data_IF_000592913501
#
_entry.id   IF_000592913501
#
_cell.length_a   1.000
_cell.length_b   1.000
_cell.length_c   1.000
_cell.angle_alpha   90.00
_cell.angle_beta   90.00
_cell.angle_gamma   90.00
#
_symmetry.space_group_name_H-M   'P 1'
#
loop_
_entity.id
_entity.type
_entity.pdbx_description
1 polymer ?
#
# COMPACT_ATOMS: atom_id res chain seq x y z
N UNK A 1 -18.34 37.31 10.36
CA UNK A 1 -17.49 36.83 10.79
C UNK A 1 -16.74 35.56 10.66
N UNK A 2 -15.70 36.06 9.74
CA UNK A 2 -14.62 34.73 8.72
C UNK A 2 -13.87 34.34 10.35
N UNK A 3 -14.24 33.04 10.75
CA UNK A 3 -13.80 31.95 11.50
C UNK A 3 -12.22 32.06 10.97
N UNK A 4 -11.03 32.23 11.23
CA UNK A 4 -9.50 32.24 10.71
C UNK A 4 -9.43 30.98 10.10
N UNK A 5 -9.96 30.80 8.99
CA UNK A 5 -10.05 29.56 8.21
C UNK A 5 -8.60 29.81 7.79
N UNK A 6 -7.88 30.69 7.86
CA UNK A 6 -6.30 30.63 7.36
C UNK A 6 -5.26 30.10 8.15
N UNK A 7 -5.67 30.64 9.31
CA UNK A 7 -5.04 30.56 10.88
C UNK A 7 -5.15 28.52 10.76
N UNK A 8 -5.65 28.28 10.84
CA UNK A 8 -6.70 26.71 10.60
C UNK A 8 -5.81 25.80 9.65
N UNK A 9 -5.35 26.83 8.69
CA UNK A 9 -5.02 25.59 7.31
C UNK A 9 -3.46 26.32 7.88
N UNK A 10 -3.19 27.43 8.30
CA UNK A 10 -1.38 27.08 8.48
C UNK A 10 -1.19 26.33 9.53
N UNK A 11 -2.05 25.94 10.59
CA UNK A 11 -1.56 24.78 11.42
C UNK A 11 -1.76 23.74 10.98
N UNK A 12 -2.59 23.29 10.75
CA UNK A 12 -2.83 22.05 9.71
C UNK A 12 -1.07 21.78 8.92
N UNK A 13 -1.20 22.60 8.52
CA UNK A 13 0.43 22.43 7.31
C UNK A 13 1.85 22.47 8.08
N UNK A 14 1.65 23.12 9.38
CA UNK A 14 2.83 22.96 10.05
C UNK A 14 3.71 21.38 10.39
N UNK A 15 4.57 21.08 10.42
CA UNK A 15 6.22 22.19 9.95
C UNK A 15 6.10 22.19 8.33
N UNK A 16 5.07 21.38 7.49
CA UNK A 16 5.75 21.31 5.86
C UNK A 16 5.79 22.83 4.72
N UNK A 17 7.25 22.59 3.90
CA UNK A 17 6.78 24.15 3.32
C UNK A 17 6.64 23.72 2.05
N UNK A 18 6.93 22.59 1.64
CA UNK A 18 6.67 21.88 0.13
C UNK A 18 5.62 21.46 -0.22
N UNK A 19 4.51 21.89 -0.99
CA UNK A 19 3.24 21.21 -1.03
C UNK A 19 3.20 21.29 -2.56
N UNK A 20 2.23 19.76 -2.50
CA UNK A 20 1.31 19.77 -4.23
C UNK A 20 0.25 19.72 -3.76
N UNK A 21 -0.85 20.56 -4.34
CA UNK A 21 -2.12 20.51 -4.19
C UNK A 21 -2.82 20.33 -5.22
N UNK A 22 -3.31 18.96 -4.76
CA UNK A 22 -4.62 18.41 -5.50
C UNK A 22 -6.07 19.59 -6.13
N UNK A 23 -5.17 19.80 -7.82
CA UNK A 23 -6.43 20.78 -8.08
C UNK A 23 -7.39 20.36 -9.34
N UNK A 24 -8.64 20.69 -9.32
CA UNK A 24 -9.48 19.63 -9.82
C UNK A 24 -10.15 21.17 -10.33
N UNK A 25 -9.54 22.61 -9.99
CA UNK A 25 -10.38 23.71 -10.64
C UNK A 25 -11.85 23.55 -9.99
N UNK A 26 -12.46 22.98 -9.49
CA UNK A 26 -13.62 23.17 -8.23
C UNK A 26 -13.59 24.19 -7.64
N UNK A 27 -14.73 24.28 -7.11
CA UNK A 27 -14.92 25.38 -5.61
C UNK A 27 -14.38 25.12 -4.95
N UNK A 28 -14.05 23.46 -4.18
CA UNK A 28 -13.48 24.14 -2.54
C UNK A 28 -11.69 23.61 -3.34
N UNK A 29 -11.31 23.29 -4.26
CA UNK A 29 -9.85 23.21 -4.29
C UNK A 29 -9.49 24.21 -5.11
N UNK A 30 -10.14 25.17 -5.72
CA UNK A 30 -10.30 26.45 -5.95
C UNK A 30 -9.84 27.48 -4.05
N UNK A 31 -10.71 27.23 -3.66
CA UNK A 31 -10.44 28.10 -2.36
C UNK A 31 -9.29 27.35 -1.33
N UNK A 32 -9.18 26.11 -1.55
CA UNK A 32 -7.75 25.75 -0.85
C UNK A 32 -6.59 26.33 -1.70
N UNK A 33 -6.60 26.28 -2.90
CA UNK A 33 -5.17 26.68 -3.54
C UNK A 33 -4.92 28.26 -3.30
N UNK A 34 -6.39 28.70 -3.22
CA UNK A 34 -6.29 30.77 -3.18
C UNK A 34 -5.93 30.42 -1.68
N UNK A 35 -6.43 30.15 -0.58
CA UNK A 35 -5.80 30.28 1.39
C UNK A 35 -3.85 30.00 0.80
N UNK A 36 -3.94 29.22 0.25
CA UNK A 36 -2.23 28.78 0.06
C UNK A 36 -1.36 29.33 -0.78
N UNK A 37 -2.06 30.71 -1.76
CA UNK A 37 -1.20 31.50 -2.30
C UNK A 37 -1.21 32.88 -1.12
N UNK A 38 -2.29 33.27 -0.25
CA UNK A 38 -2.08 34.13 0.56
C UNK A 38 -1.44 33.55 1.71
N UNK A 39 -0.83 32.35 2.22
CA UNK A 39 -0.67 31.67 3.26
C UNK A 39 1.21 32.06 2.66
N UNK A 40 1.20 31.79 1.41
CA UNK A 40 2.45 32.09 0.82
C UNK A 40 3.18 33.27 0.88
N UNK A 41 2.16 34.24 0.44
CA UNK A 41 2.72 35.76 0.54
C UNK A 41 3.22 36.51 1.82
N UNK A 42 2.29 35.63 2.61
CA UNK A 42 3.05 35.71 4.41
C UNK A 42 4.10 35.45 4.59
N UNK A 43 4.33 34.20 4.23
CA UNK A 43 5.35 33.25 4.67
C UNK A 43 6.22 32.79 2.98
N UNK A 44 7.05 33.70 2.74
CA UNK A 44 7.81 33.30 1.19
C UNK A 44 8.42 31.78 1.63
N UNK A 45 8.95 31.43 2.46
CA UNK A 45 9.19 30.31 2.45
C UNK A 45 8.47 28.67 2.26
N UNK A 46 7.03 29.21 1.73
CA UNK A 46 5.88 28.22 1.57
C UNK A 46 6.76 28.33 -0.33
N UNK A 47 6.48 27.14 -0.63
CA UNK A 47 6.51 26.65 -2.32
C UNK A 47 4.90 26.13 -2.45
N UNK A 48 4.85 25.79 -3.44
CA UNK A 48 3.60 25.43 -3.60
C UNK A 48 3.10 25.37 -5.36
N UNK A 49 3.03 24.28 -5.69
CA UNK A 49 3.16 22.81 -7.22
C UNK A 49 1.92 22.74 -7.07
N UNK A 50 0.88 22.40 -7.83
CA UNK A 50 -0.91 21.66 -8.26
C UNK A 50 -0.26 20.52 -9.36
N UNK A 51 -1.48 19.67 -8.77
CA UNK A 51 -1.59 19.00 -10.20
C UNK A 51 -3.14 18.84 -10.42
N UNK A 52 -3.19 18.31 -11.69
CA UNK A 52 -4.57 18.55 -11.99
C UNK A 52 -4.72 16.97 -12.41
N UNK A 53 -5.62 16.31 -12.62
CA UNK A 53 -5.63 14.83 -13.24
C UNK A 53 -7.05 15.18 -14.08
N UNK A 54 -6.39 14.79 -15.74
CA UNK A 54 -7.57 14.61 -16.75
C UNK A 54 -7.53 13.31 -16.52
N UNK A 55 -9.56 12.70 -16.46
CA UNK A 55 -9.74 11.46 -16.59
C UNK A 55 -10.14 11.17 -17.81
N UNK A 56 -10.23 12.21 -18.82
CA UNK A 56 -10.97 11.84 -20.22
C UNK A 56 -12.52 11.74 -19.95
N UNK A 57 -13.32 11.80 -19.33
CA UNK A 57 -14.46 11.13 -19.49
C UNK A 57 -15.92 12.12 -19.51
N UNK A 58 -15.44 13.27 -19.17
CA UNK A 58 -16.21 14.35 -19.68
C UNK A 58 -15.50 15.14 -21.09
N UNK A 59 -16.52 15.65 -21.74
CA UNK A 59 -16.59 16.33 -22.90
C UNK A 59 -15.72 17.45 -22.92
N UNK A 60 -15.86 17.93 -21.35
CA UNK A 60 -15.08 19.45 -21.14
C UNK A 60 -13.94 19.50 -20.35
N UNK A 61 -13.69 18.05 -20.21
CA UNK A 61 -11.82 17.77 -19.34
C UNK A 61 -11.14 18.67 -20.06
N UNK A 62 -10.34 18.91 -21.14
CA UNK A 62 -10.11 19.62 -21.94
C UNK A 62 -10.15 21.72 -21.37
N UNK A 63 -11.74 21.60 -21.55
CA UNK A 63 -11.96 23.24 -21.03
C UNK A 63 -11.59 23.41 -19.46
N UNK A 64 -11.38 22.15 -18.86
CA UNK A 64 -11.02 21.96 -17.23
C UNK A 64 -9.87 22.54 -16.76
N UNK A 65 -8.97 21.55 -17.48
CA UNK A 65 -7.14 22.02 -18.15
C UNK A 65 -7.30 23.66 -18.37
N UNK A 66 -7.73 23.77 -19.34
CA UNK A 66 -7.58 25.42 -19.28
C UNK A 66 -7.84 25.97 -18.44
N UNK A 67 -8.91 26.25 -17.75
CA UNK A 67 -9.12 26.59 -16.53
C UNK A 67 -8.17 27.21 -15.64
N UNK A 68 -7.76 25.70 -15.23
CA UNK A 68 -6.64 25.43 -14.36
C UNK A 68 -5.35 25.83 -14.58
N UNK A 69 -4.90 26.17 -16.06
CA UNK A 69 -3.98 26.74 -16.22
C UNK A 69 -3.94 28.04 -15.86
N UNK A 70 -4.66 28.23 -17.05
CA UNK A 70 -5.19 30.28 -16.22
C UNK A 70 -5.01 30.83 -15.18
N UNK A 71 -5.74 29.67 -13.70
CA UNK A 71 -5.77 29.89 -12.62
C UNK A 71 -4.47 29.90 -12.43
N UNK A 72 -3.60 29.17 -12.42
CA UNK A 72 -2.43 28.40 -11.42
C UNK A 72 -1.44 29.64 -12.20
N UNK A 73 -1.53 29.95 -13.40
CA UNK A 73 -0.79 31.14 -14.40
C UNK A 73 -0.92 32.19 -13.75
N UNK A 74 -1.88 32.89 -12.99
CA UNK A 74 -2.34 34.03 -12.26
C UNK A 74 -1.70 34.37 -10.98
N UNK A 75 -2.11 33.07 -10.07
CA UNK A 75 -1.84 32.95 -8.56
C UNK A 75 0.09 32.42 -8.74
N UNK A 76 0.60 32.32 -10.10
CA UNK A 76 2.13 31.51 -10.36
C UNK A 76 2.33 30.59 -9.22
N UNK A 77 1.61 29.66 -9.43
CA UNK A 77 1.58 28.22 -9.04
C UNK A 77 1.69 27.19 -10.22
N UNK A 78 3.10 26.73 -10.05
CA UNK A 78 3.09 25.67 -11.26
C UNK A 78 2.24 24.40 -11.12
N UNK A 79 1.51 24.57 -12.61
CA UNK A 79 0.67 22.92 -12.59
C UNK A 79 1.73 21.76 -13.92
N UNK A 80 1.21 20.66 -13.15
CA UNK A 80 1.54 19.49 -13.75
C UNK A 80 0.42 18.79 -14.00
N UNK A 81 -0.04 18.48 -15.08
CA UNK A 81 -1.69 17.92 -15.69
C UNK A 81 -1.10 16.60 -15.94
N UNK A 82 -1.36 16.04 -15.01
CA UNK A 82 -1.53 14.20 -15.35
C UNK A 82 -3.11 13.65 -16.01
N UNK A 83 -2.54 13.20 -17.03
CA UNK A 83 -3.60 12.93 -18.36
C UNK A 83 -3.43 10.93 -17.89
N UNK A 84 -5.11 10.44 -17.55
CA UNK A 84 -5.23 9.08 -17.11
C UNK A 84 -6.43 8.72 -17.89
N UNK A 85 -6.17 7.53 -18.39
CA UNK A 85 -6.91 6.83 -19.57
C UNK A 85 -7.82 5.90 -18.42
N UNK A 86 -9.31 5.74 -18.67
CA UNK A 86 -10.07 4.55 -17.79
C UNK A 86 -10.15 4.06 -18.66
N UNK A 87 -10.96 2.88 -18.68
CA UNK A 87 -11.77 1.72 -19.20
C UNK A 87 -13.08 1.87 -19.31
N UNK A 88 -13.86 2.35 -20.11
CA UNK A 88 -15.57 2.66 -19.80
C UNK A 88 -15.82 1.42 -19.89
N UNK A 89 -16.94 1.15 -18.61
CA UNK A 89 -17.84 0.47 -18.18
C UNK A 89 -17.36 -0.68 -16.78
N UNK A 90 -18.66 -0.68 -16.39
CA UNK A 90 -18.50 -1.52 -15.64
C UNK A 90 -18.71 -0.94 -13.46
N UNK A 91 -19.71 -1.88 -13.17
CA UNK A 91 -19.90 -1.56 -11.19
C UNK A 91 -18.29 -1.07 -11.05
N UNK A 92 -18.14 0.07 -10.33
CA UNK A 92 -16.69 0.29 -9.87
C UNK A 92 -15.64 1.57 -10.78
N UNK A 93 -16.61 1.97 -11.53
CA UNK A 93 -15.71 3.17 -12.60
C UNK A 93 -15.29 4.32 -11.22
N UNK A 94 -16.12 4.84 -10.57
CA UNK A 94 -15.57 5.76 -9.26
C UNK A 94 -14.26 5.52 -8.32
N UNK A 95 -14.28 3.69 -8.20
CA UNK A 95 -13.25 3.03 -7.26
C UNK A 95 -12.01 3.50 -8.02
N UNK A 96 -12.21 2.58 -9.82
CA UNK A 96 -11.03 2.78 -10.63
C UNK A 96 -10.63 4.26 -10.74
N UNK A 97 -11.30 5.20 -11.04
CA UNK A 97 -11.21 6.47 -11.19
C UNK A 97 -10.12 7.46 -9.90
N UNK A 98 -10.79 7.15 -8.99
CA UNK A 98 -10.05 7.47 -7.51
C UNK A 98 -9.11 6.76 -7.52
N UNK A 99 -8.73 5.45 -7.70
CA UNK A 99 -7.02 4.55 -7.75
C UNK A 99 -6.30 5.22 -8.69
N UNK A 100 -6.72 5.94 -9.96
CA UNK A 100 -6.17 6.28 -10.70
C UNK A 100 -5.99 7.46 -10.65
N UNK A 101 -6.64 8.29 -9.73
CA UNK A 101 -6.28 10.00 -9.66
C UNK A 101 -4.97 9.81 -8.31
N UNK A 102 -5.40 9.09 -7.55
CA UNK A 102 -4.14 8.87 -6.49
C UNK A 102 -3.08 8.35 -6.67
N UNK A 103 -2.59 7.14 -7.87
CA UNK A 103 -1.10 7.25 -8.51
C UNK A 103 -1.04 8.03 -9.05
N UNK A 104 -1.65 9.04 -9.74
CA UNK A 104 -1.04 10.44 -10.88
C UNK A 104 -0.44 11.04 -9.66
N UNK A 105 -1.24 11.35 -8.69
CA UNK A 105 -0.67 12.44 -7.59
C UNK A 105 0.81 11.47 -7.03
N UNK A 106 0.64 9.96 -6.67
CA UNK A 106 2.13 9.52 -6.18
C UNK A 106 2.97 9.82 -7.18
N UNK A 107 2.74 9.33 -8.66
CA UNK A 107 3.41 10.03 -9.62
C UNK A 107 4.02 11.51 -9.36
N UNK A 108 3.59 12.63 -9.28
CA UNK A 108 3.91 13.64 -9.38
C UNK A 108 4.64 14.07 -7.96
N UNK A 109 4.25 13.50 -7.08
CA UNK A 109 5.13 14.02 -5.69
C UNK A 109 6.47 13.58 -5.52
N UNK A 110 6.96 14.94 -5.33
CA UNK A 110 8.79 15.21 -4.89
C UNK A 110 9.02 14.67 -4.02
N UNK A 111 10.55 14.51 -4.08
CA UNK A 111 10.84 13.82 -2.67
C UNK A 111 10.68 15.50 -1.40
N UNK A 112 10.34 15.16 -0.48
CA UNK A 112 10.18 15.99 0.34
C UNK A 112 8.60 17.05 0.71
N UNK A 113 7.80 16.91 -0.45
CA UNK A 113 6.72 17.67 -0.52
C UNK A 113 5.73 16.56 0.11
N UNK A 114 4.79 17.02 0.35
CA UNK A 114 3.19 16.95 1.27
C UNK A 114 2.48 17.18 0.06
N UNK A 115 1.33 16.04 -0.16
CA UNK A 115 0.11 16.13 -1.00
C UNK A 115 -0.78 16.94 0.25
N UNK A 116 -1.86 17.97 -0.45
CA UNK A 116 -3.02 18.75 -0.10
C UNK A 116 -3.82 18.68 -0.63
N UNK A 117 -5.04 18.12 -0.47
CA UNK A 117 -6.29 17.88 -0.52
C UNK A 117 -7.32 18.80 -0.37
N UNK A 118 -8.76 19.24 -0.70
CA UNK A 118 -9.89 19.83 -0.42
C UNK A 118 -10.91 19.61 0.36
N UNK A 119 -10.83 18.09 0.65
CA UNK A 119 -11.96 18.07 1.73
C UNK A 119 -12.18 18.43 2.69
N UNK A 120 -13.60 18.50 2.89
CA UNK A 120 -14.18 19.23 4.19
C UNK A 120 -15.14 18.40 5.05
N UNK A 121 -16.26 19.08 5.29
CA UNK A 121 -17.12 18.57 6.58
C UNK A 121 -18.24 17.67 5.86
N UNK A 122 -18.48 18.30 4.81
CA UNK A 122 -19.66 17.92 4.28
C UNK A 122 -19.18 16.16 3.43
N UNK A 123 -17.96 16.32 3.41
CA UNK A 123 -17.36 15.00 3.20
C UNK A 123 -17.21 14.13 3.65
N UNK A 124 -16.73 14.47 5.31
CA UNK A 124 -17.03 13.51 6.14
C UNK A 124 -17.64 12.96 6.70
N UNK A 125 -19.19 13.56 6.42
CA UNK A 125 -20.54 13.55 6.74
C UNK A 125 -20.70 12.30 5.72
N UNK A 126 -20.24 12.18 4.40
CA UNK A 126 -20.33 11.51 3.45
C UNK A 126 -19.85 10.12 3.58
N UNK A 127 -18.49 10.35 3.88
CA UNK A 127 -17.50 9.28 4.41
C UNK A 127 -18.11 8.79 5.19
N UNK A 128 -18.57 9.01 6.22
CA UNK A 128 -18.96 7.96 7.19
C UNK A 128 -20.20 7.78 7.24
N UNK A 129 -21.37 8.01 6.77
CA UNK A 129 -22.96 7.42 5.87
C UNK A 129 -22.51 6.14 5.61
N UNK A 130 -21.39 6.01 4.10
CA UNK A 130 -21.26 5.03 3.13
C UNK A 130 -20.04 4.28 4.05
N UNK A 131 -19.20 4.60 5.34
CA UNK A 131 -18.86 3.59 5.95
C UNK A 131 -20.08 2.62 7.09
N UNK A 132 -20.78 3.88 7.22
CA UNK A 132 -22.06 3.13 8.06
C UNK A 132 -23.10 2.26 7.36
N UNK A 133 -22.98 2.32 6.18
CA UNK A 133 -23.45 1.49 5.26
C UNK A 133 -23.52 0.23 4.87
N UNK A 134 -21.66 -0.02 5.07
CA UNK A 134 -20.63 -1.07 5.05
C UNK A 134 -20.78 -1.78 5.90
N UNK A 135 -21.12 -1.22 7.23
CA UNK A 135 -21.20 -2.01 8.10
C UNK A 135 -19.43 -2.16 9.14
N UNK A 136 -18.63 -0.71 9.19
CA UNK A 136 -17.72 -0.03 9.40
C UNK A 136 -17.67 -0.48 10.85
N UNK A 137 -16.11 -0.92 10.78
CA UNK A 137 -16.11 -0.71 12.90
C UNK A 137 -15.97 0.76 13.08
N UNK A 138 -15.47 1.23 14.41
CA UNK A 138 -14.32 2.36 14.77
C UNK A 138 -13.49 3.18 13.27
N UNK A 139 -12.67 1.86 13.37
CA UNK A 139 -11.68 2.60 12.32
C UNK A 139 -12.32 2.84 10.91
N UNK A 140 -13.29 2.45 10.62
CA UNK A 140 -13.81 3.19 9.32
C UNK A 140 -14.53 4.02 9.33
N UNK A 141 -15.45 4.30 10.57
CA UNK A 141 -16.42 5.60 11.23
C UNK A 141 -15.60 6.62 11.44
N UNK A 142 -13.95 6.06 11.75
CA UNK A 142 -13.40 7.42 11.34
C UNK A 142 -13.05 8.40 10.77
N UNK A 143 -13.72 8.05 9.44
CA UNK A 143 -13.82 8.87 8.76
C UNK A 143 -12.35 9.42 7.89
N UNK A 144 -12.31 10.43 7.48
CA UNK A 144 -10.87 10.80 7.02
C UNK A 144 -10.09 11.83 8.00
N UNK A 145 -8.82 11.13 7.95
CA UNK A 145 -7.98 11.94 9.39
C UNK A 145 -7.34 13.15 8.61
N UNK A 146 -7.17 14.37 9.35
CA UNK A 146 -6.48 15.43 8.96
C UNK A 146 -5.11 15.22 8.27
N UNK A 147 -4.45 14.49 8.63
CA UNK A 147 -3.30 13.66 8.00
C UNK A 147 -3.19 12.12 8.03
N UNK A 148 -2.42 11.84 6.95
CA UNK A 148 -2.23 10.12 6.34
C UNK A 148 -0.96 9.88 6.20
N UNK A 149 -0.55 9.15 6.17
CA UNK A 149 1.06 8.37 5.18
C UNK A 149 0.43 8.51 3.99
N UNK A 150 1.07 8.81 3.09
CA UNK A 150 1.02 8.95 1.51
C UNK A 150 2.47 8.45 0.60
N UNK A 151 2.02 7.98 -0.13
CA UNK A 151 3.42 7.40 -1.21
C UNK A 151 4.97 7.82 -0.37
N UNK A 152 5.32 7.62 1.15
CA UNK A 152 6.53 7.95 1.87
C UNK A 152 6.24 9.14 2.49
N UNK A 153 5.76 9.75 1.97
CA UNK A 153 5.49 11.32 2.48
C UNK A 153 3.80 11.29 3.41
N UNK A 154 3.44 12.43 3.24
CA UNK A 154 2.13 12.68 3.90
C UNK A 154 0.81 13.37 3.02
N UNK A 155 -0.32 12.86 2.97
CA UNK A 155 -1.68 13.45 2.80
C UNK A 155 -2.24 14.67 3.89
N UNK A 156 -2.46 15.58 3.43
CA UNK A 156 -2.81 16.71 4.34
C UNK A 156 -4.63 17.27 3.89
N UNK A 157 -5.06 17.75 4.94
CA UNK A 157 -6.84 17.83 4.56
C UNK A 157 -7.19 19.35 5.29
N UNK A 158 -6.63 20.14 4.75
CA UNK A 158 -6.56 21.16 6.13
C UNK A 158 -8.04 21.74 6.27
N UNK A 159 -9.20 21.65 5.41
CA UNK A 159 -10.39 22.02 5.32
C UNK A 159 -11.33 21.29 5.68
N UNK A 160 -10.85 20.27 6.74
CA UNK A 160 -12.13 19.05 6.76
C UNK A 160 -12.78 19.40 8.21
N UNK A 161 -12.74 20.89 8.92
CA UNK A 161 -13.56 21.70 9.60
C UNK A 161 -14.22 22.50 8.89
N UNK A 162 -13.93 22.68 7.52
CA UNK A 162 -14.75 23.89 7.23
C UNK A 162 -15.87 23.12 6.13
N UNK A 163 -17.06 23.91 5.97
CA UNK A 163 -18.31 23.67 5.40
C UNK A 163 -18.31 23.88 3.90
N UNK A 164 -18.81 23.22 3.15
CA UNK A 164 -19.46 24.12 1.55
C UNK A 164 -19.71 25.02 1.66
N UNK A 165 -19.96 26.01 2.46
CA UNK A 165 -21.28 27.11 2.43
C UNK A 165 -20.14 28.02 2.60
N UNK A 166 -19.16 27.63 3.78
CA UNK A 166 -18.05 28.15 4.27
C UNK A 166 -17.22 29.10 3.00
N UNK A 167 -16.70 27.82 2.46
CA UNK A 167 -15.94 27.92 0.76
C UNK A 167 -16.28 28.35 0.17
N UNK A 168 -18.00 28.49 -0.28
CA UNK A 168 -18.59 29.24 -1.26
C UNK A 168 -18.87 30.70 -0.68
N UNK A 169 -18.93 30.54 0.33
CA UNK A 169 -18.50 32.20 0.50
C UNK A 169 -17.69 33.00 0.96
N UNK A 170 -16.58 32.39 0.90
CA UNK A 170 -15.06 33.00 0.71
C UNK A 170 -14.83 32.76 -0.87
N UNK A 171 -15.53 32.28 -1.60
CA UNK A 171 -14.71 31.97 -3.03
C UNK A 171 -15.88 33.41 -3.60
N UNK A 172 -16.95 34.00 -3.18
CA UNK A 172 -17.74 34.79 -3.53
C UNK A 172 -17.08 35.67 -3.35
N UNK A 173 -16.42 35.96 -1.68
CA UNK A 173 -15.98 37.26 -1.11
C UNK A 173 -14.81 37.88 -2.07
N UNK A 174 -14.01 36.97 -2.50
CA UNK A 174 -12.36 36.78 -2.96
C UNK A 174 -13.11 36.68 -4.21
N UNK A 175 -14.04 36.97 -5.11
CA UNK A 175 -14.19 36.87 -6.71
C UNK A 175 -13.56 35.95 -7.77
N UNK A 176 -13.82 34.83 -6.67
CA UNK A 176 -13.03 33.33 -7.71
C UNK A 176 -13.73 32.64 -8.23
N UNK A 177 -13.51 32.25 -9.45
CA UNK A 177 -14.16 31.38 -10.64
C UNK A 177 -13.55 29.77 -10.50
N UNK A 178 -15.07 29.14 -11.09
CA UNK A 178 -14.47 27.78 -10.39
C UNK A 178 -15.51 27.10 -11.53
N UNK A 179 -15.29 25.29 -11.60
CA UNK A 179 -15.33 24.80 -12.61
C UNK A 179 -16.72 24.15 -11.87
N UNK A 180 -18.02 23.89 -12.35
CA UNK A 180 -19.13 22.73 -11.74
C UNK A 180 -19.21 21.94 -12.68
N UNK A 181 -18.97 20.67 -12.23
CA UNK A 181 -18.71 19.35 -12.91
C UNK A 181 -20.16 18.23 -12.94
N UNK A 182 -20.84 18.71 -14.07
CA UNK A 182 -21.67 17.96 -14.16
C UNK A 182 -22.29 16.74 -13.35
N UNK A 183 -21.35 16.22 -13.80
CA UNK A 183 -21.51 14.56 -13.08
C UNK A 183 -21.57 14.33 -11.29
N UNK A 184 -21.38 15.85 -11.01
CA UNK A 184 -21.71 15.74 -9.40
C UNK A 184 -23.65 15.83 -8.92
N UNK A 185 -24.07 15.99 -10.20
CA UNK A 185 -25.72 15.99 -10.23
C UNK A 185 -25.61 14.84 -10.68
N UNK A 186 -25.00 13.96 -10.51
CA UNK A 186 -25.59 12.40 -11.17
C UNK A 186 -25.99 11.22 -9.59
N UNK A 187 -27.13 11.57 -9.40
CA UNK A 187 -27.16 10.71 -8.24
C UNK A 187 -27.43 9.01 -7.97
N UNK A 188 -26.80 8.79 -9.13
CA UNK A 188 -26.74 7.11 -9.50
C UNK A 188 -25.61 6.81 -8.73
N UNK A 189 -24.92 7.61 -8.31
CA UNK A 189 -23.44 7.33 -6.93
C UNK A 189 -23.66 7.51 -6.01
N UNK A 190 -23.09 6.57 -4.97
CA UNK A 190 -23.63 6.51 -3.76
C UNK A 190 -23.41 7.70 -2.93
N UNK A 191 -22.49 8.25 -3.27
CA UNK A 191 -21.80 9.62 -2.79
C UNK A 191 -22.69 11.13 -2.98
N UNK A 192 -22.99 11.15 -4.26
CA UNK A 192 -23.79 12.09 -4.97
C UNK A 192 -25.02 11.58 -4.37
N UNK A 193 -25.71 10.66 -4.22
CA UNK A 193 -27.09 10.46 -3.88
C UNK A 193 -26.78 10.69 -2.06
N UNK A 194 -25.80 10.81 -1.62
CA UNK A 194 -25.72 11.19 0.15
C UNK A 194 -26.04 12.32 -0.01
N UNK A 195 -25.63 13.16 -0.77
CA UNK A 195 -25.24 14.75 -0.73
C UNK A 195 -26.31 15.35 -1.36
N UNK A 196 -27.03 15.12 -2.12
CA UNK A 196 -27.99 15.54 -3.06
C UNK A 196 -29.77 14.92 -2.54
N UNK A 197 -29.53 13.95 -1.79
CA UNK A 197 -31.26 13.38 -1.46
C UNK A 197 -30.93 12.96 0.25
N UNK A 198 -29.87 12.83 0.84
CA UNK A 198 -29.89 11.90 2.24
C UNK A 198 -29.86 13.52 3.03
N UNK A 199 -28.50 14.53 2.99
CA UNK A 199 -27.98 15.11 3.35
C UNK A 199 -28.97 16.05 3.83
N UNK A 200 -29.67 16.89 2.72
CA UNK A 200 -30.10 17.48 3.30
C UNK A 200 -31.31 17.34 3.99
N UNK A 201 -31.97 16.77 3.92
CA UNK A 201 -33.49 16.09 4.52
C UNK A 201 -32.65 16.00 6.07
N UNK A 202 -31.51 15.69 5.97
CA UNK A 202 -31.30 15.45 7.51
C UNK A 202 -30.76 16.87 8.28
N UNK A 203 -30.65 17.58 7.69
CA UNK A 203 -30.09 19.17 7.88
C UNK A 203 -31.38 20.20 8.06
N UNK A 204 -31.93 19.80 7.24
CA UNK A 204 -33.42 20.22 7.42
C UNK A 204 -34.29 19.97 8.60
N UNK A 205 -33.97 18.58 9.29
CA UNK A 205 -34.84 18.41 10.74
C UNK A 205 -33.77 18.93 11.70
N UNK A 206 -32.15 18.63 11.66
CA UNK A 206 -31.44 18.57 12.50
C UNK A 206 -29.98 19.56 11.89
N UNK A 207 -30.06 21.29 11.58
CA UNK A 207 -28.93 21.97 11.22
C UNK A 207 -28.10 21.37 11.60
N UNK A 208 -27.51 21.02 13.03
CA UNK A 208 -26.08 20.47 12.76
C UNK A 208 -26.14 18.94 12.86
N UNK A 209 -26.24 18.78 11.79
CA UNK A 209 -25.90 17.02 11.91
C UNK A 209 -24.47 16.65 10.84
N UNK A 210 -23.77 17.41 10.45
CA UNK A 210 -23.01 17.33 9.70
C UNK A 210 -21.69 17.78 10.77
N UNK A 211 -22.15 18.65 11.62
CA UNK A 211 -20.92 18.57 12.80
C UNK A 211 -21.16 17.87 13.80
N UNK A 212 -22.46 17.06 14.21
CA UNK A 212 -22.47 15.69 14.97
C UNK A 212 -21.38 14.82 14.48
N UNK A 213 -22.03 14.36 13.01
CA UNK A 213 -21.28 13.52 12.29
C UNK A 213 -19.58 13.82 12.46
N UNK A 214 -19.31 14.67 12.09
CA UNK A 214 -17.79 14.79 12.28
C UNK A 214 -17.32 14.92 13.88
N UNK A 215 -18.00 15.31 14.58
CA UNK A 215 -17.00 15.26 16.04
C UNK A 215 -17.51 13.29 16.35
N UNK A 216 -18.62 12.80 16.01
CA UNK A 216 -18.72 11.36 16.00
C UNK A 216 -17.48 10.68 15.82
N UNK A 217 -17.01 11.13 14.07
CA UNK A 217 -16.22 10.27 13.20
C UNK A 217 -14.44 10.71 14.36
N UNK A 218 -14.30 11.80 14.85
CA UNK A 218 -13.09 12.01 15.39
C UNK A 218 -13.36 11.73 16.94
N UNK A 219 -14.36 10.83 17.59
CA UNK A 219 -14.08 10.49 18.87
C UNK A 219 -14.11 8.81 18.21
N UNK A 220 -14.20 7.93 17.55
CA UNK A 220 -13.86 7.28 16.89
C UNK A 220 -12.71 6.62 16.54
N UNK A 221 -12.46 8.38 15.82
CA UNK A 221 -10.47 8.45 15.81
C UNK A 221 -9.73 7.96 16.95
N UNK A 222 -9.97 9.23 18.01
CA UNK A 222 -9.33 8.85 19.36
C UNK A 222 -9.00 7.39 19.84
N UNK A 223 -10.54 6.95 19.90
CA UNK A 223 -10.55 5.82 20.43
C UNK A 223 -9.72 4.47 19.78
N UNK A 224 -9.42 4.73 18.97
CA UNK A 224 -8.73 3.56 17.72
C UNK A 224 -7.71 4.40 17.79
N UNK A 225 -6.92 5.57 17.79
CA UNK A 225 -5.38 5.88 18.10
C UNK A 225 -4.91 5.52 19.57
N UNK A 226 -6.03 5.48 20.67
CA UNK A 226 -5.62 5.07 22.55
C UNK A 226 -5.21 3.34 22.02
N UNK A 227 -6.20 3.08 21.36
CA UNK A 227 -5.90 1.13 20.86
C UNK A 227 -4.50 1.17 20.28
N UNK A 228 -4.16 1.85 19.61
CA UNK A 228 -3.14 1.87 19.12
C UNK A 228 -2.11 2.00 20.02
N UNK A 229 -2.37 3.01 20.59
CA UNK A 229 -1.08 3.12 21.79
C UNK A 229 -0.91 2.23 22.80
N UNK A 230 -2.48 1.73 23.54
CA UNK A 230 -2.27 0.36 24.42
C UNK A 230 -1.51 -0.74 23.71
N UNK A 231 -1.44 -0.81 22.12
CA UNK A 231 -1.26 -2.41 21.42
C UNK A 231 -0.06 -2.51 21.57
N UNK A 232 0.87 -1.20 21.10
CA UNK A 232 1.84 -1.11 20.38
C UNK A 232 3.20 -1.86 20.73
N UNK A 233 3.25 -1.79 22.40
CA UNK A 233 4.03 -2.53 22.95
C UNK A 233 3.90 -3.88 23.03
N UNK A 234 2.70 -4.62 23.09
CA UNK A 234 2.61 -5.79 22.50
C UNK A 234 2.98 -6.13 21.39
N UNK A 235 2.64 -5.47 20.30
CA UNK A 235 2.60 -6.02 19.02
C UNK A 235 4.26 -6.36 18.77
N UNK A 236 4.60 -5.33 19.32
CA UNK A 236 6.29 -5.16 18.39
C UNK A 236 6.74 -6.51 19.72
N UNK A 237 6.25 -7.19 20.69
CA UNK A 237 6.67 -8.27 21.55
C UNK A 237 5.99 -9.88 20.48
N UNK A 238 5.24 -9.42 19.96
CA UNK A 238 5.06 -10.40 18.71
C UNK A 238 5.41 -10.59 17.65
N UNK A 239 5.96 -9.57 16.93
CA UNK A 239 6.34 -9.39 15.38
C UNK A 239 7.75 -9.67 15.50
N UNK A 240 8.72 -10.33 14.72
CA UNK A 240 9.96 -10.80 14.81
C UNK A 240 10.35 -9.67 13.47
N UNK A 241 11.69 -9.63 13.79
CA UNK A 241 12.76 -9.14 12.48
C UNK A 241 12.18 -9.20 11.31
N UNK A 242 11.20 -10.49 10.26
CA UNK A 242 11.17 -11.20 9.33
C UNK A 242 10.04 -10.59 9.26
N UNK A 243 8.84 -10.00 9.86
CA UNK A 243 7.48 -9.27 9.91
C UNK A 243 6.79 -10.53 10.79
N UNK A 244 6.75 -11.48 11.01
CA UNK A 244 6.06 -12.51 11.04
C UNK A 244 5.38 -12.29 12.27
N UNK A 245 4.16 -13.11 12.50
CA UNK A 245 3.55 -12.65 14.09
C UNK A 245 3.23 -14.16 14.67
N UNK A 246 3.65 -13.96 16.17
CA UNK A 246 3.75 -15.70 16.89
C UNK A 246 2.12 -15.81 17.09
N UNK A 247 1.95 -16.82 17.14
CA UNK A 247 0.65 -17.73 17.26
C UNK A 247 0.33 -17.56 18.82
N UNK A 248 1.47 -18.51 19.38
CA UNK A 248 0.62 -19.06 20.50
C UNK A 248 0.73 -17.82 21.70
N UNK A 249 1.08 -16.70 21.69
CA UNK A 249 0.52 -16.00 22.83
C UNK A 249 -1.38 -15.47 22.54
N UNK A 250 -1.22 -15.25 20.87
CA UNK A 250 -2.69 -14.94 20.34
C UNK A 250 -3.79 -15.71 21.04
N UNK A 251 -3.14 -17.34 21.37
CA UNK A 251 -4.42 -17.91 21.88
C UNK A 251 -4.78 -17.50 23.12
N UNK A 252 -4.78 -17.43 24.09
CA UNK A 252 -4.88 -17.32 25.63
C UNK A 252 -5.60 -16.19 25.74
N UNK A 253 -5.48 -14.98 24.67
CA UNK A 253 -6.29 -13.34 24.47
C UNK A 253 -7.97 -13.60 23.77
N UNK A 254 -8.50 -12.67 24.57
CA UNK A 254 -9.58 -12.62 24.06
C UNK A 254 -9.94 -12.46 22.52
N UNK A 255 -11.11 -12.98 22.43
CA UNK A 255 -10.99 -13.14 20.62
C UNK A 255 -10.95 -11.07 19.87
N UNK A 256 -11.42 -10.14 20.53
CA UNK A 256 -11.57 -8.50 20.59
C UNK A 256 -10.12 -8.47 20.88
N UNK A 257 -9.41 -8.56 21.22
CA UNK A 257 -7.90 -7.96 21.44
C UNK A 257 -7.27 -8.86 20.16
N UNK A 258 -7.70 -10.51 20.33
CA UNK A 258 -6.82 -10.74 18.97
C UNK A 258 -7.37 -10.32 17.68
N UNK A 259 -8.04 -9.92 17.63
CA UNK A 259 -8.75 -9.18 16.34
C UNK A 259 -8.08 -7.99 15.93
N UNK A 260 -7.92 -7.17 17.01
CA UNK A 260 -7.45 -5.80 17.12
C UNK A 260 -5.15 -6.03 16.62
N UNK A 261 -5.02 -6.80 17.65
CA UNK A 261 -3.75 -7.09 17.08
C UNK A 261 -3.51 -7.43 15.70
N UNK A 262 -4.24 -9.01 15.18
CA UNK A 262 -4.24 -8.91 13.75
C UNK A 262 -4.42 -8.27 12.74
N UNK A 263 -5.19 -7.00 13.09
CA UNK A 263 -5.72 -5.59 12.13
C UNK A 263 -4.58 -5.11 11.97
N UNK A 264 -3.63 -4.92 13.05
CA UNK A 264 -2.67 -3.67 13.62
C UNK A 264 -1.44 -4.45 12.51
N UNK A 265 -1.06 -5.88 12.92
CA UNK A 265 -0.56 -6.69 12.12
C UNK A 265 -0.10 -6.88 10.73
N UNK A 266 -1.70 -7.06 10.28
CA UNK A 266 -1.70 -6.44 8.72
C UNK A 266 -1.51 -5.19 8.41
N UNK A 267 -2.15 -4.40 9.21
CA UNK A 267 -1.77 -2.84 8.79
C UNK A 267 -0.31 -2.13 8.75
N UNK A 268 0.63 -2.86 9.52
CA UNK A 268 2.05 -2.77 9.28
C UNK A 268 2.54 -3.26 8.37
N UNK A 269 2.06 -4.49 7.48
CA UNK A 269 2.55 -4.85 6.30
C UNK A 269 2.27 -4.36 5.07
N UNK A 270 1.38 -2.86 5.20
CA UNK A 270 0.89 -2.39 4.26
C UNK A 270 -0.52 -2.75 3.81
N UNK A 271 -1.14 -3.88 4.54
CA UNK A 271 -2.08 -4.79 3.51
C UNK A 271 -3.41 -3.81 3.47
N UNK A 272 -4.22 -4.08 2.61
CA UNK A 272 -5.52 -2.93 2.83
C UNK A 272 -6.60 -3.83 4.13
N UNK A 273 -6.39 -2.28 4.31
CA UNK A 273 -8.26 -3.10 5.42
C UNK A 273 -8.90 -4.23 5.30
N UNK A 274 -8.51 -5.15 6.24
CA UNK A 274 -9.09 -6.46 6.33
C UNK A 274 -10.71 -6.00 6.37
N UNK A 275 -12.13 -6.80 5.49
CA UNK A 275 -13.13 -6.52 6.06
C UNK A 275 -13.03 -8.46 7.75
N UNK A 276 -14.30 -7.01 8.39
CA UNK A 276 -14.31 -7.74 9.48
C UNK A 276 -14.11 -8.95 10.07
N UNK A 277 -14.49 -10.22 8.95
CA UNK A 277 -14.51 -11.40 9.19
C UNK A 277 -12.88 -12.15 8.87
N UNK A 278 -11.88 -11.18 8.42
CA UNK A 278 -10.69 -11.35 7.81
C UNK A 278 -9.71 -11.68 9.29
N UNK A 279 -10.06 -11.17 10.23
CA UNK A 279 -9.37 -11.88 11.44
C UNK A 279 -9.85 -12.87 11.99
N UNK A 280 -10.88 -13.08 12.00
CA UNK A 280 -11.55 -14.59 12.68
C UNK A 280 -11.06 -15.22 11.83
N UNK A 281 -11.63 -15.66 10.25
CA UNK A 281 -11.29 -16.29 9.23
C UNK A 281 -9.44 -16.88 9.33
N UNK A 282 -8.36 -15.33 9.31
CA UNK A 282 -7.27 -15.91 9.53
C UNK A 282 -6.64 -16.64 10.77
N UNK A 283 -7.59 -16.19 12.22
CA UNK A 283 -7.89 -17.06 13.41
C UNK A 283 -7.89 -19.09 13.41
N UNK A 284 -9.11 -18.89 12.89
CA UNK A 284 -9.60 -20.29 12.23
C UNK A 284 -8.89 -20.99 11.21
N UNK A 285 -9.12 -20.19 10.58
CA UNK A 285 -8.68 -21.09 8.78
C UNK A 285 -7.08 -21.20 8.99
N UNK A 286 -6.18 -20.54 9.38
CA UNK A 286 -4.69 -20.44 9.74
C UNK A 286 -4.40 -20.88 10.67
N UNK A 287 -4.69 -19.85 11.62
CA UNK A 287 -3.36 -19.60 12.63
C UNK A 287 -3.66 -21.32 13.44
N UNK A 288 -4.68 -21.79 13.57
CA UNK A 288 -5.68 -23.15 14.16
C UNK A 288 -5.91 -24.27 12.99
N UNK A 289 -4.64 -24.19 12.04
CA UNK A 289 -5.28 -25.17 11.36
C UNK A 289 -3.95 -26.37 11.97
N UNK A 290 -4.44 -27.64 11.21
CA UNK A 290 -3.43 -28.72 11.63
C UNK A 290 -2.19 -28.77 11.30
N UNK A 291 -0.98 -29.30 12.31
CA UNK A 291 0.33 -28.77 12.33
C UNK A 291 0.57 -29.51 10.74
N UNK A 292 0.21 -30.13 10.60
CA UNK A 292 0.75 -30.84 9.12
C UNK A 292 0.09 -30.55 7.54
N UNK A 293 -0.98 -29.69 8.10
CA UNK A 293 -1.89 -28.69 6.45
C UNK A 293 -0.48 -27.19 6.20
N UNK A 294 -0.60 -27.20 5.14
CA UNK A 294 0.36 -25.58 4.47
C UNK A 294 -1.30 -24.68 4.40
N UNK A 295 -1.91 -24.03 5.49
CA UNK A 295 -2.83 -23.47 5.45
C UNK A 295 -2.44 -22.26 4.75
N UNK A 296 -3.72 -21.37 3.94
CA UNK A 296 -3.29 -20.07 3.40
C UNK A 296 -4.34 -19.63 3.18
N UNK A 297 -4.79 -18.16 3.45
CA UNK A 297 -5.64 -17.18 3.50
C UNK A 297 -5.09 -16.27 2.13
N UNK A 298 -5.75 -15.81 1.04
CA UNK A 298 -5.50 -15.14 0.29
C UNK A 298 -5.98 -13.94 0.28
N UNK A 299 -5.42 -12.61 0.32
CA UNK A 299 -5.77 -11.36 0.29
C UNK A 299 -5.27 -10.43 -0.28
N UNK A 300 -6.06 -10.54 -1.52
CA UNK A 300 -5.40 -9.60 -2.83
C UNK A 300 -4.48 -10.68 -3.26
N UNK A 301 -3.21 -9.87 -4.16
CA UNK A 301 -1.92 -10.10 -4.06
C UNK A 301 -1.34 -11.14 -3.33
N UNK A 302 -1.30 -10.85 -2.06
CA UNK A 302 -0.73 -11.96 -0.84
C UNK A 302 -1.37 -12.17 -0.39
N UNK A 303 -0.80 -13.80 0.34
CA UNK A 303 -1.62 -14.45 1.50
C UNK A 303 -1.17 -14.40 2.70
N UNK A 304 -1.75 -14.94 3.54
CA UNK A 304 -1.73 -15.05 5.06
C UNK A 304 -1.27 -16.60 4.98
N UNK A 305 -0.05 -16.98 5.81
CA UNK A 305 0.59 -18.57 5.86
C UNK A 305 0.93 -18.38 6.84
N UNK A 306 1.03 -20.07 7.42
CA UNK A 306 1.85 -20.45 8.57
C UNK A 306 2.74 -21.19 8.58
N UNK A 307 3.81 -21.02 9.66
CA UNK A 307 4.95 -21.54 9.61
C UNK A 307 5.62 -21.50 10.49
N UNK A 308 5.85 -22.80 11.79
CA UNK A 308 6.60 -23.10 12.96
C UNK A 308 5.90 -22.06 14.19
N UNK A 309 4.78 -22.22 14.04
CA UNK A 309 3.53 -21.29 14.85
C UNK A 309 3.75 -19.82 15.18
N UNK A 310 4.17 -19.29 13.65
CA UNK A 310 4.16 -17.95 13.22
C UNK A 310 3.05 -17.85 11.92
N UNK A 311 2.55 -16.39 12.03
CA UNK A 311 1.70 -16.14 10.52
C UNK A 311 2.80 -15.30 10.17
N UNK A 312 2.77 -15.47 8.60
CA UNK A 312 3.62 -15.07 7.98
C UNK A 312 2.62 -13.84 6.59
N UNK A 313 2.71 -12.66 6.41
CA UNK A 313 2.75 -11.81 5.30
C UNK A 313 3.33 -12.23 3.77
N UNK A 314 2.79 -13.00 2.79
CA UNK A 314 3.66 -13.21 1.70
C UNK A 314 2.60 -13.11 0.59
N UNK A 315 3.94 -12.26 -0.39
CA UNK A 315 3.80 -12.25 -1.49
C UNK A 315 2.97 -13.83 -2.76
N UNK A 316 1.85 -13.73 -3.08
CA UNK A 316 1.49 -14.96 -3.64
C UNK A 316 2.21 -15.10 -5.05
N UNK A 317 2.93 -15.98 -5.09
CA UNK A 317 4.02 -16.34 -6.56
C UNK A 317 3.78 -17.94 -7.17
N UNK A 318 3.49 -17.82 -8.01
CA UNK A 318 3.08 -18.96 -9.39
C UNK A 318 4.16 -19.91 -8.77
N UNK A 319 3.70 -21.38 -8.26
CA UNK A 319 5.36 -22.23 -8.04
C UNK A 319 6.01 -22.43 -9.22
N UNK A 320 7.21 -22.46 -9.34
CA UNK A 320 7.66 -22.68 -10.73
C UNK A 320 8.72 -24.26 -10.62
N UNK A 321 7.62 -25.06 -10.20
CA UNK A 321 8.58 -26.07 -10.13
C UNK A 321 8.63 -27.20 -11.31
N UNK A 322 8.26 -26.87 -12.31
CA UNK A 322 8.71 -27.75 -13.81
C UNK A 322 9.62 -26.66 -14.46
N UNK A 323 10.14 -25.37 -14.16
CA UNK A 323 11.14 -24.58 -14.75
C UNK A 323 11.98 -24.44 -15.13
N UNK A 324 12.62 -24.97 -15.86
CA UNK A 324 14.25 -24.55 -16.50
C UNK A 324 14.81 -23.77 -17.09
N UNK A 325 15.51 -22.95 -16.03
CA UNK A 325 16.19 -21.77 -17.15
C UNK A 325 17.50 -21.96 -17.48
N UNK A 326 18.16 -21.95 -18.41
CA UNK A 326 19.83 -21.92 -19.15
C UNK A 326 20.40 -20.73 -18.72
N UNK A 327 21.40 -20.88 -18.11
CA UNK A 327 22.41 -19.79 -17.79
C UNK A 327 23.54 -19.50 -18.51
N UNK A 328 23.55 -19.55 -19.71
CA UNK A 328 24.77 -19.25 -20.92
C UNK A 328 25.96 -18.61 -20.57
N UNK A 329 25.82 -17.83 -19.94
CA UNK A 329 27.29 -17.13 -18.96
C UNK A 329 27.15 -16.89 -17.57
N UNK A 330 27.29 -17.44 -17.12
CA UNK A 330 27.43 -17.51 -15.64
C UNK A 330 28.55 -16.46 -14.83
N UNK A 331 29.07 -15.70 -16.02
CA UNK A 331 30.05 -14.57 -15.16
C UNK A 331 29.22 -13.54 -15.57
N UNK A 332 27.55 -13.41 -15.64
CA UNK A 332 26.52 -12.29 -16.35
C UNK A 332 25.59 -12.84 -15.48
N UNK A 333 25.13 -11.83 -14.69
CA UNK A 333 23.92 -12.11 -13.78
C UNK A 333 22.78 -12.77 -14.96
N UNK A 334 22.13 -13.47 -14.03
CA UNK A 334 20.51 -14.59 -14.59
C UNK A 334 19.35 -14.12 -14.26
N UNK A 335 18.58 -13.15 -14.97
CA UNK A 335 17.47 -12.62 -14.22
C UNK A 335 16.40 -13.69 -14.40
N UNK A 336 15.70 -14.27 -13.38
CA UNK A 336 14.45 -15.40 -13.08
C UNK A 336 13.92 -14.71 -13.83
N UNK A 337 12.84 -15.80 -14.24
CA UNK A 337 11.14 -15.51 -14.40
C UNK A 337 10.42 -15.21 -13.28
N UNK A 338 9.39 -14.88 -13.23
CA UNK A 338 7.66 -14.40 -12.89
C UNK A 338 8.37 -13.68 -11.23
N UNK A 339 9.40 -12.80 -11.67
CA UNK A 339 9.57 -11.70 -10.53
C UNK A 339 10.62 -12.09 -9.64
N UNK A 340 11.19 -13.36 -9.98
CA UNK A 340 11.86 -13.81 -8.64
C UNK A 340 13.28 -13.16 -8.29
N UNK A 341 13.76 -12.30 -9.25
CA UNK A 341 14.65 -11.50 -8.77
C UNK A 341 16.14 -11.91 -9.89
N UNK A 342 17.30 -11.61 -9.20
CA UNK A 342 18.38 -12.09 -9.78
C UNK A 342 18.92 -13.03 -9.45
N UNK A 343 19.83 -13.98 -10.12
CA UNK A 343 21.03 -14.92 -9.13
C UNK A 343 22.85 -14.40 -9.65
N UNK A 344 23.13 -14.47 -9.50
CA UNK A 344 25.00 -13.98 -9.99
C UNK A 344 25.59 -14.99 -8.91
N UNK A 345 27.13 -15.70 -9.63
CA UNK A 345 28.15 -16.10 -9.29
C UNK A 345 28.59 -14.85 -8.80
N UNK A 346 29.76 -15.08 -7.51
CA UNK A 346 30.72 -14.00 -7.30
C UNK A 346 31.80 -15.36 -6.51
N UNK A 347 32.93 -14.53 -6.60
CA UNK A 347 33.87 -15.02 -6.19
C UNK A 347 34.29 -15.36 -4.92
N UNK A 348 35.08 -16.28 -3.98
CA UNK A 348 35.20 -16.13 -2.61
C UNK A 348 33.80 -17.09 -2.06
N UNK A 349 33.61 -18.47 -2.49
CA UNK A 349 32.67 -19.20 -1.83
C UNK A 349 32.57 -21.02 -1.75
N UNK A 350 32.30 -21.79 -1.72
CA UNK A 350 32.60 -23.02 -1.42
C UNK A 350 32.26 -24.05 -2.76
N UNK A 351 31.68 -23.27 -3.85
CA UNK A 351 30.72 -23.41 -5.09
C UNK A 351 32.50 -23.74 -6.15
N UNK A 352 32.08 -25.05 -6.07
CA UNK A 352 33.50 -25.11 -8.04
C UNK A 352 32.72 -23.89 -8.82
N UNK A 353 33.38 -23.63 -9.48
CA UNK A 353 32.98 -23.27 -10.96
C UNK A 353 32.48 -23.70 -11.85
N UNK A 354 31.39 -23.94 -12.85
CA UNK A 354 31.17 -24.70 -13.81
C UNK A 354 32.18 -24.61 -15.08
N UNK A 355 32.71 -26.20 -15.55
CA UNK A 355 33.60 -26.42 -16.23
C UNK A 355 33.14 -25.67 -17.47
N UNK A 356 33.85 -25.91 -18.89
CA UNK A 356 33.97 -25.54 -20.02
C UNK A 356 32.62 -25.95 -20.88
N UNK A 357 32.30 -27.35 -20.18
CA UNK A 357 31.52 -28.18 -21.19
C UNK A 357 30.12 -28.66 -20.39
N UNK A 358 30.17 -27.96 -19.16
CA UNK A 358 29.09 -27.97 -18.36
C UNK A 358 28.09 -26.87 -18.83
N UNK A 359 26.82 -26.99 -19.05
CA UNK A 359 25.66 -26.43 -19.80
C UNK A 359 25.25 -26.19 -18.13
N UNK A 360 25.11 -24.49 -17.26
CA UNK A 360 24.79 -24.09 -16.40
C UNK A 360 23.13 -23.72 -16.36
N UNK A 361 22.73 -24.46 -15.44
CA UNK A 361 20.58 -24.13 -15.85
C UNK A 361 20.08 -24.54 -14.28
N UNK A 362 19.24 -23.81 -14.11
CA UNK A 362 18.30 -23.44 -12.63
C UNK A 362 17.36 -23.55 -12.70
N UNK A 363 16.95 -24.57 -11.78
CA UNK A 363 15.79 -25.26 -11.71
C UNK A 363 15.31 -25.25 -10.61
N UNK A 364 13.79 -25.81 -9.77
CA UNK A 364 13.10 -25.37 -8.83
C UNK A 364 13.03 -26.72 -8.10
N UNK A 365 13.14 -27.70 -8.68
CA UNK A 365 13.38 -29.63 -7.96
C UNK A 365 14.27 -30.19 -8.34
N UNK A 366 14.78 -31.39 -7.37
CA UNK A 366 16.02 -31.80 -8.15
C UNK A 366 15.36 -33.33 -7.28
N UNK A 367 15.97 -34.60 -8.09
CA UNK A 367 15.09 -35.62 -8.04
C UNK A 367 16.30 -36.72 -7.39
N UNK A 368 16.07 -37.79 -6.61
CA UNK A 368 16.90 -39.14 -6.36
C UNK A 368 17.21 -38.15 -4.94
N UNK A 369 18.55 -38.68 -4.42
CA UNK A 369 19.43 -38.38 -3.07
C UNK A 369 20.62 -37.50 -3.04
N UNK A 370 20.89 -36.42 -2.45
CA UNK A 370 21.26 -35.22 -2.70
C UNK A 370 22.29 -35.50 -1.21
N UNK A 371 23.62 -35.62 -1.60
CA UNK A 371 24.68 -35.49 -1.05
C UNK A 371 25.00 -34.38 -0.59
N UNK A 372 25.20 -33.69 0.70
CA UNK A 372 25.18 -32.12 1.48
C UNK A 372 26.71 -32.50 1.56
N UNK A 373 27.70 -31.13 1.82
CA UNK A 373 28.62 -30.89 2.47
C UNK A 373 28.77 -30.84 3.95
N UNK A 374 29.72 -31.94 4.95
CA UNK A 374 29.44 -31.57 5.95
C UNK A 374 28.01 -32.50 6.87
N UNK A 375 27.54 -33.54 5.86
CA UNK A 375 26.36 -34.48 6.06
C UNK A 375 26.75 -35.63 5.92
N UNK A 376 26.31 -36.75 6.64
CA UNK A 376 26.36 -37.92 6.17
C UNK A 376 25.18 -38.31 5.73
N UNK A 377 25.61 -39.40 4.70
CA UNK A 377 24.36 -39.70 3.93
C UNK A 377 23.59 -39.31 3.02
N UNK A 378 22.87 -39.41 2.03
CA UNK A 378 21.83 -38.74 1.22
C UNK A 378 20.92 -38.71 1.48
N UNK A 379 19.78 -37.12 1.43
CA UNK A 379 18.51 -36.64 1.71
C UNK A 379 17.79 -36.41 0.79
N UNK A 380 16.24 -36.93 0.36
CA UNK A 380 15.61 -36.40 -0.88
C UNK A 380 15.95 -34.66 -0.56
N UNK A 381 15.25 -33.78 -1.67
CA UNK A 381 14.90 -32.52 -1.51
C UNK A 381 13.97 -32.05 -0.31
N UNK A 382 12.73 -32.51 -0.32
CA UNK A 382 11.80 -32.33 0.76
C UNK A 382 12.19 -32.44 2.48
N UNK A 383 12.72 -33.69 2.48
CA UNK A 383 13.57 -33.89 3.56
C UNK A 383 14.77 -32.95 3.98
N UNK A 384 15.48 -32.33 3.09
CA UNK A 384 16.53 -31.52 3.28
C UNK A 384 15.80 -30.32 3.37
N UNK A 385 14.96 -29.73 3.03
CA UNK A 385 14.31 -28.62 2.82
C UNK A 385 13.07 -28.23 4.28
N UNK A 386 12.66 -29.37 5.27
CA UNK A 386 12.28 -29.55 6.44
C UNK A 386 13.78 -29.73 7.39
N UNK A 387 14.88 -29.85 7.46
CA UNK A 387 15.56 -29.75 8.05
C UNK A 387 16.28 -28.53 7.96
N UNK A 388 16.14 -27.46 6.98
CA UNK A 388 16.88 -26.39 6.71
C UNK A 388 15.97 -25.74 7.57
N UNK A 389 14.58 -25.91 7.57
CA UNK A 389 13.35 -24.85 8.25
C UNK A 389 13.05 -24.09 6.87
N UNK A 390 12.99 -24.80 5.53
CA UNK A 390 12.30 -23.66 4.44
C UNK A 390 10.81 -23.81 4.52
N UNK A 391 10.50 -22.62 4.89
CA UNK A 391 8.73 -22.48 4.47
C UNK A 391 8.09 -23.20 3.25
N UNK A 392 7.15 -23.42 2.84
CA UNK A 392 6.22 -24.32 1.74
C UNK A 392 6.56 -23.63 0.69
N UNK A 393 5.96 -22.62 0.96
CA UNK A 393 5.52 -21.52 -0.25
C UNK A 393 7.46 -21.01 -0.59
N UNK A 394 8.55 -20.87 0.16
CA UNK A 394 9.11 -20.86 -0.62
C UNK A 394 10.40 -21.93 -1.30
N UNK A 395 10.02 -23.32 -1.15
CA UNK A 395 10.54 -24.52 -1.54
C UNK A 395 10.61 -24.25 -3.25
N UNK A 396 8.95 -24.27 -3.60
CA UNK A 396 9.19 -24.22 -5.21
C UNK A 396 9.37 -23.10 -5.86
N UNK A 397 10.00 -21.70 -5.32
CA UNK A 397 10.59 -20.96 -5.50
C UNK A 397 12.12 -20.57 -5.24
N UNK A 398 12.76 -21.35 -4.28
CA UNK A 398 13.91 -21.21 -4.20
C UNK A 398 15.01 -21.59 -5.57
N UNK A 399 16.01 -21.09 -5.45
CA UNK A 399 16.29 -21.97 -7.61
C UNK A 399 17.76 -22.35 -6.71
N UNK A 400 18.13 -23.71 -7.71
CA UNK A 400 18.50 -24.93 -7.49
C UNK A 400 19.62 -24.47 -8.77
N UNK A 401 20.71 -24.58 -8.26
CA UNK A 401 21.92 -24.46 -9.62
C UNK A 401 22.45 -26.12 -10.00
N UNK A 402 22.21 -25.95 -11.17
CA UNK A 402 22.76 -27.48 -11.67
C UNK A 402 23.84 -27.35 -12.87
N UNK A 403 24.92 -28.04 -12.90
CA UNK A 403 25.55 -28.26 -13.68
C UNK A 403 24.96 -29.60 -14.74
N UNK A 404 24.80 -29.43 -15.91
CA UNK A 404 24.37 -30.89 -16.76
C UNK A 404 23.56 -31.04 -16.14
N UNK A 405 22.54 -32.21 -15.37
CA UNK A 405 21.51 -32.62 -14.90
C UNK A 405 22.01 -33.12 -13.70
N UNK A 406 23.15 -32.60 -12.74
CA UNK A 406 23.47 -32.64 -11.81
C UNK A 406 23.09 -31.67 -10.66
N UNK A 407 22.37 -31.56 -9.63
CA UNK A 407 22.04 -30.47 -8.48
C UNK A 407 23.85 -30.12 -7.51
N UNK A 408 23.80 -28.68 -8.04
CA UNK A 408 24.93 -28.56 -7.56
C UNK A 408 24.60 -27.63 -5.95
N UNK A 409 24.09 -26.59 -6.01
CA UNK A 409 23.43 -25.96 -4.40
C UNK A 409 22.36 -25.07 -5.00
N UNK A 410 21.75 -25.09 -3.70
CA UNK A 410 20.34 -23.98 -3.48
C UNK A 410 20.86 -22.49 -2.86
N UNK A 411 19.97 -21.51 -4.16
CA UNK A 411 20.28 -20.07 -3.41
C UNK A 411 20.49 -19.68 -2.11
N UNK A 412 21.35 -18.83 -1.55
CA UNK A 412 20.96 -18.29 -0.16
C UNK A 412 22.26 -18.73 0.77
N UNK A 413 22.93 -19.70 -0.09
CA UNK A 413 23.93 -20.79 0.71
C UNK A 413 23.56 -21.61 1.55
N UNK A 414 21.77 -21.98 1.29
CA UNK A 414 21.38 -23.04 1.91
C UNK A 414 22.01 -24.26 1.83
N UNK A 415 22.68 -24.87 0.76
CA UNK A 415 23.36 -26.18 0.89
C UNK A 415 24.49 -25.78 -0.54
N UNK A 416 25.14 -26.70 0.01
CA UNK A 416 26.59 -26.92 -1.33
C UNK A 416 26.13 -29.04 -1.12
N UNK A 417 25.98 -29.48 -2.52
CA UNK A 417 26.52 -30.95 -2.77
C UNK A 417 27.94 -31.30 -3.05
N UNK A 418 27.97 -32.52 -2.92
CA UNK A 418 29.73 -32.81 -2.66
C UNK A 418 30.51 -32.85 -4.06
N UNK A 419 29.62 -32.87 -5.14
CA UNK A 419 29.35 -32.51 -6.42
C UNK A 419 30.03 -31.21 -6.97
N UNK A 420 29.33 -30.46 -6.06
CA UNK A 420 29.64 -28.76 -6.32
C UNK A 420 30.45 -27.94 -5.32
N UNK A 421 31.09 -29.10 -4.94
CA UNK A 421 32.41 -29.05 -3.67
C UNK A 421 33.49 -28.21 -4.15
N UNK A 422 34.03 -27.21 -4.44
CA UNK A 422 35.48 -26.93 -4.49
C UNK A 422 36.08 -27.61 -3.62
N UNK A 423 37.47 -27.94 -4.63
CA UNK A 423 38.54 -29.09 -3.90
C UNK A 423 39.76 -28.57 -4.09
N UNK A 424 39.97 -27.52 -5.17
CA UNK A 424 41.10 -27.09 -4.98
C UNK A 424 41.30 -25.70 -5.66
N UNK A 425 41.61 -24.53 -5.84
CA UNK A 425 41.19 -23.31 -6.39
C UNK A 425 40.42 -22.25 -5.55
N UNK A 426 39.99 -21.21 -6.29
CA UNK A 426 39.21 -20.10 -5.81
C UNK A 426 37.89 -20.47 -6.04
N UNK A 427 36.63 -20.97 -5.21
CA UNK A 427 35.69 -21.15 -5.18
C UNK A 427 34.63 -19.95 -5.51
N UNK A 428 33.32 -20.19 -5.77
CA UNK A 428 32.70 -19.37 -5.48
C UNK A 428 31.08 -19.05 -5.16
N UNK A 429 30.61 -18.22 -4.80
CA UNK A 429 29.28 -17.83 -4.38
C UNK A 429 28.22 -17.98 -5.52
N UNK A 430 26.66 -18.77 -4.96
CA UNK A 430 25.68 -18.04 -5.38
C UNK A 430 25.03 -17.27 -5.04
N UNK A 431 24.19 -16.03 -5.34
CA UNK A 431 23.77 -15.17 -4.48
C UNK A 431 22.43 -14.80 -5.53
N UNK A 432 21.10 -14.94 -4.56
CA UNK A 432 20.00 -14.13 -4.82
C UNK A 432 19.45 -13.19 -4.58
N UNK A 433 19.48 -11.82 -5.64
CA UNK A 433 18.87 -10.67 -4.74
C UNK A 433 17.34 -10.89 -5.25
N UNK A 434 16.37 -10.84 -4.54
CA UNK A 434 15.41 -10.94 -4.91
C UNK A 434 14.60 -9.51 -5.55
N UNK A 435 13.44 -9.79 -5.71
CA UNK A 435 12.50 -8.59 -6.48
C UNK A 435 11.87 -7.88 -5.43
N UNK A 436 12.17 -6.60 -4.75
CA UNK A 436 12.04 -5.75 -3.39
C UNK A 436 12.48 -5.88 -2.55
N UNK A 437 14.15 -6.53 -2.59
CA UNK A 437 15.43 -6.08 -1.60
C UNK A 437 15.58 -4.89 -1.64
#
# INVERSE_FOLDING_TARGET
MFVDMTADIAHTLHPHRQLLVAFSGGLDSTVLLHQLVLLREQDPSLTLRAVHVHHGLSAHADDWVAHCRQICQQWQVPLVVHHVTLARGGLGVEAHARAARYQAFQDTLNAGEVLVTAQHRDDQCETLLLALKRGSGPTGLSAMAPSSAFAGSRLLRPLLNETRESLRQWALAHQLSWIEDESNQDDTYDRNFLRLRVIPVLRERWPHFSEAVARSASLCAEQEQLLDEMLAAELASLVAEDGSLAIAPLATMSPPRRAALLRRWLAGQQAPMPAREVPERLWHEVALAREDASPCLRLGEFTVRRFQQRLYWVKYLPGQTDSVQRWPDWRQPLRLADGLGELTLQPGGRLRPPSADEPVTVRFRASGHLHIVGRHGGRKLKKLWQELGVAPWRRDTTPLLFYGETPIAAADDLFVTTEGEVKDGEGVRLMWRKTGD
#
